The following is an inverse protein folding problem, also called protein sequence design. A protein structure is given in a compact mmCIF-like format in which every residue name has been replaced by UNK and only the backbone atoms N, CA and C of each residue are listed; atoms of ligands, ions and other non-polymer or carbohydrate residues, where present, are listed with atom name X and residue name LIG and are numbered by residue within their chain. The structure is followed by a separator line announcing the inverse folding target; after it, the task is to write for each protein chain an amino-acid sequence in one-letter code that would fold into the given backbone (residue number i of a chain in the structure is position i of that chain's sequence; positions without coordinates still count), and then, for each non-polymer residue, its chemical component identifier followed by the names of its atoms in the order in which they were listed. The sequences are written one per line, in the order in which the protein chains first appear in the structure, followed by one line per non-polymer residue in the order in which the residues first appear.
data_IF_110560681048
#
_entry.id   IF_110560681048
#
_cell.length_a   1.000
_cell.length_b   1.000
_cell.length_c   1.000
_cell.angle_alpha   90.00
_cell.angle_beta   90.00
_cell.angle_gamma   90.00
#
_symmetry.space_group_name_H-M   'P 1'
#
loop_
_entity.id
_entity.type
_entity.pdbx_description
1 polymer ?
#
# COMPACT_ATOMS: atom_id res chain seq x y z
N UNK A 1 22.52 1.84 -11.46
CA UNK A 1 21.46 0.81 -12.50
C UNK A 1 20.58 1.74 -12.18
N UNK A 2 20.11 1.27 -13.64
CA UNK A 2 18.80 2.24 -13.88
C UNK A 2 17.34 1.23 -13.50
N UNK A 3 16.55 1.68 -12.92
CA UNK A 3 15.22 1.03 -12.70
C UNK A 3 14.51 0.41 -14.06
N UNK A 4 13.60 -0.73 -13.25
CA UNK A 4 13.61 -1.68 -15.12
C UNK A 4 12.34 -1.03 -15.25
N UNK A 5 11.40 -0.45 -16.65
CA UNK A 5 10.19 -0.45 -17.03
C UNK A 5 9.06 -0.39 -16.58
N UNK A 6 9.63 -1.29 -16.25
CA UNK A 6 8.11 -2.44 -15.73
C UNK A 6 7.97 -1.96 -13.56
N UNK A 7 8.32 -2.05 -13.18
CA UNK A 7 8.78 -1.71 -11.99
C UNK A 7 8.36 -0.14 -12.11
N UNK A 8 8.54 0.64 -12.63
CA UNK A 8 8.63 2.36 -12.66
C UNK A 8 6.76 2.43 -13.06
N UNK A 9 6.44 1.41 -13.92
CA UNK A 9 5.06 1.40 -14.21
C UNK A 9 4.43 0.99 -13.18
N UNK A 10 4.42 -0.05 -12.50
CA UNK A 10 3.94 -0.72 -11.17
C UNK A 10 3.32 0.36 -10.49
N UNK A 11 4.87 0.95 -10.05
CA UNK A 11 4.70 2.36 -8.84
C UNK A 11 4.19 3.47 -9.10
N UNK A 12 3.54 3.30 -10.28
CA UNK A 12 3.04 4.81 -10.55
C UNK A 12 0.92 4.46 -10.85
N UNK A 13 1.20 2.69 -10.84
CA UNK A 13 -0.32 2.68 -10.89
C UNK A 13 -0.71 1.91 -9.00
N UNK A 14 0.45 2.00 -8.68
CA UNK A 14 0.42 1.87 -7.18
C UNK A 14 0.07 3.38 -6.21
N UNK A 15 0.62 4.55 -7.14
CA UNK A 15 0.53 6.05 -6.49
C UNK A 15 -1.02 6.84 -6.74
N UNK A 16 -1.40 5.77 -8.13
CA UNK A 16 -2.83 6.38 -8.82
C UNK A 16 -3.90 5.60 -8.04
N UNK A 17 -3.51 4.56 -7.77
CA UNK A 17 -4.72 3.67 -6.84
C UNK A 17 -4.81 3.96 -5.75
N UNK A 18 -3.80 3.59 -5.03
CA UNK A 18 -3.10 4.34 -3.54
C UNK A 18 -3.95 5.88 -3.14
N UNK A 19 -3.56 6.90 -4.05
CA UNK A 19 -4.51 7.75 -3.60
C UNK A 19 -5.85 8.30 -3.82
N UNK A 20 -6.37 7.37 -4.69
CA UNK A 20 -8.06 6.99 -5.30
C UNK A 20 -8.87 6.53 -3.86
N UNK A 21 -7.85 5.40 -3.42
CA UNK A 21 -8.28 4.36 -2.36
C UNK A 21 -8.17 5.25 -0.91
N UNK A 22 -7.24 5.79 -0.52
CA UNK A 22 -6.92 6.96 0.65
C UNK A 22 -7.76 8.39 0.45
N UNK A 23 -7.99 9.00 -0.53
CA UNK A 23 -8.52 10.47 -0.95
C UNK A 23 -10.24 9.61 -0.48
N UNK A 24 -11.11 8.79 -1.40
CA UNK A 24 -12.02 8.46 -1.39
C UNK A 24 -12.30 7.98 0.02
N UNK A 25 -11.46 6.91 0.88
CA UNK A 25 -11.84 6.42 2.17
C UNK A 25 -12.05 7.85 3.02
N UNK A 26 -10.85 8.33 2.98
CA UNK A 26 -11.24 9.48 4.21
C UNK A 26 -11.81 11.01 3.98
N UNK A 27 -12.59 11.00 2.86
CA UNK A 27 -13.18 12.15 2.41
C UNK A 27 -14.60 11.35 2.19
N UNK A 28 -15.16 10.65 1.72
CA UNK A 28 -16.22 9.55 2.15
C UNK A 28 -16.76 9.70 3.21
N UNK A 29 -18.37 10.46 3.23
CA UNK A 29 -19.01 10.92 4.58
C UNK A 29 -20.41 10.41 5.15
N UNK A 30 -21.09 10.24 3.51
CA UNK A 30 -22.57 10.10 3.42
C UNK A 30 -23.07 9.30 4.27
N UNK A 31 -24.02 9.34 5.40
CA UNK A 31 -24.63 9.17 5.87
C UNK A 31 -25.37 7.51 5.92
N UNK A 32 -25.22 6.51 6.09
CA UNK A 32 -25.93 4.92 5.79
C UNK A 32 -26.67 4.51 6.49
N UNK A 33 -26.07 4.48 7.52
CA UNK A 33 -26.32 3.43 8.87
C UNK A 33 -25.73 4.22 10.08
N UNK A 34 -26.00 5.57 9.93
CA UNK A 34 -25.29 6.51 11.58
C UNK A 34 -26.15 5.83 12.69
N UNK A 35 -25.23 5.54 13.80
CA UNK A 35 -25.77 5.11 15.31
C UNK A 35 -25.93 4.15 15.38
N UNK A 36 -26.02 2.97 14.25
CA UNK A 36 -26.75 1.81 14.39
C UNK A 36 -25.66 0.36 15.24
N UNK A 37 -26.07 -0.40 16.17
CA UNK A 37 -25.17 -1.18 17.27
C UNK A 37 -25.75 -2.93 16.52
N UNK A 38 -24.65 -3.26 16.81
CA UNK A 38 -24.79 -4.73 16.31
C UNK A 38 -23.96 -5.58 17.36
N UNK A 39 -24.73 -6.45 17.49
CA UNK A 39 -24.27 -7.79 18.81
C UNK A 39 -23.55 -8.39 17.80
N UNK A 40 -22.27 -8.46 18.18
CA UNK A 40 -20.78 -9.66 17.49
C UNK A 40 -21.68 -11.07 18.24
N UNK A 41 -20.63 -12.47 17.48
CA UNK A 41 -20.86 -13.61 17.89
C UNK A 41 -20.16 -13.71 19.54
N UNK A 42 -19.78 -12.99 19.85
CA UNK A 42 -19.32 -12.98 21.38
C UNK A 42 -20.07 -11.99 22.47
N UNK A 43 -21.85 -12.04 21.95
CA UNK A 43 -22.13 -10.92 23.00
C UNK A 43 -21.63 -9.71 23.27
N UNK A 44 -20.90 -9.06 22.08
CA UNK A 44 -20.36 -7.97 22.54
C UNK A 44 -21.21 -6.69 22.04
N UNK A 45 -21.82 -5.69 22.06
CA UNK A 45 -22.65 -4.62 21.76
C UNK A 45 -21.08 -3.41 21.19
N UNK A 46 -21.36 -4.00 19.38
CA UNK A 46 -20.35 -2.61 19.03
C UNK A 46 -21.16 -1.63 18.41
N UNK A 47 -20.85 -0.34 18.03
CA UNK A 47 -21.46 1.14 17.56
C UNK A 47 -20.60 0.97 16.13
N UNK A 48 -21.86 0.96 15.63
CA UNK A 48 -21.03 1.03 13.77
C UNK A 48 -20.60 2.34 13.70
N UNK A 49 -19.58 2.78 12.63
CA UNK A 49 -19.28 4.20 12.34
C UNK A 49 -20.12 4.48 11.20
N UNK A 50 -21.55 4.11 10.65
CA UNK A 50 -22.69 3.90 9.85
C UNK A 50 -21.98 5.56 8.68
N UNK A 51 -20.74 5.83 8.19
CA UNK A 51 -20.41 6.38 7.27
C UNK A 51 -19.57 6.13 6.04
N UNK A 52 -19.69 6.33 4.73
CA UNK A 52 -18.92 7.04 4.34
C UNK A 52 -18.62 5.33 3.25
N UNK A 53 -17.42 5.18 2.92
CA UNK A 53 -16.61 3.66 2.53
C UNK A 53 -16.36 2.73 3.80
N UNK A 54 -16.55 3.29 4.97
CA UNK A 54 -16.58 2.42 6.50
C UNK A 54 -17.09 2.21 6.81
N UNK A 55 -18.86 2.51 6.44
CA UNK A 55 -19.96 2.31 7.49
C UNK A 55 -20.16 1.40 7.59
N UNK A 56 -19.20 0.18 7.71
CA UNK A 56 -19.96 -0.72 8.14
C UNK A 56 -18.92 -1.66 9.17
N UNK A 57 -17.55 -0.02 9.19
CA UNK A 57 -16.64 -0.74 10.31
C UNK A 57 -16.90 -0.57 11.74
N UNK A 58 -16.75 -0.77 12.98
CA UNK A 58 -16.72 -0.26 14.24
C UNK A 58 -16.30 0.92 14.17
N UNK A 59 -16.87 1.77 14.84
CA UNK A 59 -16.36 3.74 15.31
C UNK A 59 -14.87 3.49 15.45
N UNK A 60 -14.54 2.23 16.64
CA UNK A 60 -12.97 2.11 16.34
C UNK A 60 -12.04 2.14 15.76
N UNK A 61 -12.68 0.82 14.58
CA UNK A 61 -11.76 0.42 13.08
C UNK A 61 -11.59 1.62 12.23
N UNK A 62 -12.82 2.32 11.89
CA UNK A 62 -13.03 3.39 10.83
C UNK A 62 -12.12 4.19 11.67
N UNK A 63 -11.89 4.62 12.77
CA UNK A 63 -11.01 5.85 12.82
C UNK A 63 -9.60 5.51 12.67
N UNK A 64 -8.92 4.33 12.67
CA UNK A 64 -7.61 3.30 12.92
C UNK A 64 -7.73 3.87 11.03
N UNK A 65 -8.22 3.26 10.62
CA UNK A 65 -8.39 3.24 8.69
C UNK A 65 -8.21 4.58 7.68
N UNK A 66 -9.53 5.30 8.62
CA UNK A 66 -9.25 7.28 8.15
C UNK A 66 -7.86 7.69 8.61
N UNK A 67 -7.52 7.24 9.43
CA UNK A 67 -5.71 7.91 10.31
C UNK A 67 -4.64 7.15 9.25
N UNK A 68 -5.00 6.18 8.91
CA UNK A 68 -4.04 5.28 8.10
C UNK A 68 -4.12 5.75 6.58
N UNK A 69 -5.34 6.15 6.03
CA UNK A 69 -5.54 6.70 5.03
C UNK A 69 -5.25 8.40 4.96
N UNK A 70 -4.52 9.14 5.93
CA UNK A 70 -4.53 10.47 5.92
C UNK A 70 -2.80 10.66 6.09
N UNK A 71 -2.20 9.23 7.04
CA UNK A 71 -0.76 8.62 6.65
C UNK A 71 -0.65 8.37 5.29
N UNK A 72 -1.16 7.40 4.38
CA UNK A 72 -1.03 6.87 3.27
C UNK A 72 -0.73 8.24 2.34
N UNK A 73 -1.91 9.19 1.77
CA UNK A 73 -1.75 10.88 1.63
C UNK A 73 -0.50 11.51 1.62
N UNK A 74 -0.66 11.91 3.08
CA UNK A 74 0.46 12.77 3.69
C UNK A 74 1.44 12.75 3.69
N UNK A 75 2.40 11.13 3.66
CA UNK A 75 3.36 10.63 3.80
C UNK A 75 3.63 9.60 3.06
N UNK A 76 3.25 8.78 2.65
CA UNK A 76 3.31 7.50 1.68
C UNK A 76 3.66 7.72 0.68
N UNK A 77 2.81 8.44 0.02
CA UNK A 77 2.64 8.46 -1.32
C UNK A 77 3.91 9.44 -1.97
N UNK A 78 3.97 10.59 -1.24
CA UNK A 78 5.17 11.48 -0.90
C UNK A 78 6.24 11.06 -1.12
N UNK A 79 6.40 10.05 0.16
CA UNK A 79 7.74 9.29 0.38
C UNK A 79 8.00 8.24 -1.17
N UNK A 80 6.94 7.44 -1.59
CA UNK A 80 6.65 6.71 -2.83
C UNK A 80 7.64 7.25 -4.34
N UNK A 81 7.07 8.79 -4.15
CA UNK A 81 7.44 9.71 -5.21
C UNK A 81 8.80 10.14 -5.01
N UNK A 82 8.92 10.85 -4.14
CA UNK A 82 10.42 10.42 -3.54
C UNK A 82 11.80 9.95 -4.42
N UNK A 83 11.40 8.34 -3.41
CA UNK A 83 11.90 7.16 -3.28
C UNK A 83 12.19 6.90 -5.32
N UNK A 84 11.51 6.75 -5.79
CA UNK A 84 11.06 6.80 -7.44
C UNK A 84 12.42 7.50 -8.16
N UNK A 85 12.64 8.65 -7.31
CA UNK A 85 13.23 9.71 -8.32
C UNK A 85 15.03 9.02 -7.74
N UNK A 86 14.68 8.97 -6.29
CA UNK A 86 16.41 9.16 -5.43
C UNK A 86 17.06 7.16 -6.01
N UNK A 87 15.97 6.46 -6.84
CA UNK A 87 16.44 5.04 -6.32
C UNK A 87 17.49 4.89 -8.01
N UNK A 88 17.62 5.62 -8.75
CA UNK A 88 18.33 5.98 -10.10
C UNK A 88 19.72 6.37 -9.46
N UNK A 89 19.48 6.96 -8.33
CA UNK A 89 21.29 7.29 -8.00
C UNK A 89 21.51 6.92 -6.73
N UNK A 90 21.04 6.22 -6.24
CA UNK A 90 21.57 5.86 -4.82
C UNK A 90 21.28 4.01 -4.03
N UNK A 91 21.92 3.70 -3.45
CA UNK A 91 21.17 2.00 -2.59
C UNK A 91 20.39 2.32 -1.59
N UNK A 92 20.68 4.00 -1.03
CA UNK A 92 19.88 4.46 -0.45
C UNK A 92 18.19 4.42 -0.66
N UNK A 93 18.25 5.14 -1.77
CA UNK A 93 17.13 5.21 -3.16
C UNK A 93 16.56 4.08 -2.90
N UNK A 94 17.27 2.69 -3.38
CA UNK A 94 16.66 1.85 -3.49
C UNK A 94 15.88 0.98 -2.03
N UNK A 95 17.08 0.82 -0.84
CA UNK A 95 16.06 0.93 0.66
C UNK A 95 14.87 1.81 0.81
N UNK A 96 15.19 2.45 0.54
CA UNK A 96 13.71 3.62 0.94
C UNK A 96 12.45 3.12 -0.31
N UNK A 97 12.31 3.57 -1.31
CA UNK A 97 11.73 2.58 -2.33
C UNK A 97 10.84 1.22 -1.78
N UNK A 98 12.00 0.07 -1.95
CA UNK A 98 11.26 -1.31 -1.01
C UNK A 98 10.57 -1.17 0.11
N UNK A 99 11.46 -0.10 1.56
CA UNK A 99 10.55 0.19 2.43
C UNK A 99 9.37 0.35 2.70
N UNK A 100 9.12 1.92 1.72
CA UNK A 100 7.72 1.78 1.51
C UNK A 100 6.79 1.80 0.67
N UNK A 101 7.10 0.02 -0.37
CA UNK A 101 6.56 -0.80 -1.02
C UNK A 101 6.08 -1.41 0.08
N UNK A 102 6.91 -1.91 1.09
CA UNK A 102 6.74 -2.84 2.31
C UNK A 102 5.71 -2.45 3.06
N UNK A 103 5.74 -0.46 3.02
CA UNK A 103 4.36 0.31 3.87
C UNK A 103 3.48 0.22 3.29
N UNK A 104 2.93 -0.17 1.80
CA UNK A 104 1.89 -0.06 1.17
C UNK A 104 1.43 -1.57 0.97
N UNK A 105 2.45 -2.46 0.48
CA UNK A 105 2.10 -4.17 1.34
C UNK A 105 1.69 -4.59 2.30
N UNK A 106 1.59 -3.64 3.67
CA UNK A 106 1.34 -3.48 4.79
C UNK A 106 -0.08 -3.66 4.87
N UNK A 107 0.11 -1.81 4.35
CA UNK A 107 -1.56 -1.42 4.68
C UNK A 107 -2.63 -2.36 3.77
N UNK A 108 -2.47 -2.70 2.75
CA UNK A 108 -3.17 -2.91 1.79
C UNK A 108 -3.58 -4.39 1.74
N UNK A 109 -2.64 -5.06 2.71
CA UNK A 109 -2.39 -6.62 3.01
C UNK A 109 -3.87 -6.74 4.45
N UNK A 110 -3.51 -5.61 5.11
CA UNK A 110 -4.44 -5.48 6.13
C UNK A 110 -5.93 -4.62 6.14
N UNK A 111 -5.78 -4.29 5.00
CA UNK A 111 -7.53 -3.48 4.31
C UNK A 111 -7.79 -5.07 3.61
N UNK A 112 -7.21 -5.66 2.78
CA UNK A 112 -7.70 -7.26 2.56
C UNK A 112 -8.26 -8.05 3.41
N UNK A 113 -7.41 -7.98 4.49
CA UNK A 113 -7.81 -9.71 5.47
C UNK A 113 -8.54 -9.12 6.84
N UNK A 114 -8.19 -7.71 7.20
CA UNK A 114 -8.57 -7.31 8.70
C UNK A 114 -10.57 -6.34 8.43
N UNK A 115 -10.06 -5.80 7.26
CA UNK A 115 -11.47 -4.75 6.72
C UNK A 115 -12.26 -5.29 6.55
N UNK A 116 -13.68 -5.13 6.61
CA UNK A 116 -15.11 -5.86 6.21
C UNK A 116 -15.32 -5.37 5.15
N UNK A 117 -15.55 -6.29 4.20
CA UNK A 117 -15.84 -6.18 2.98
C UNK A 117 -16.71 -5.27 2.79
N UNK A 118 -16.04 -3.88 1.44
CA UNK A 118 -16.55 -2.98 0.80
C UNK A 118 -16.42 -3.14 -0.41
N UNK A 119 -17.01 -1.68 -1.46
CA UNK A 119 -16.89 -1.38 -2.58
C UNK A 119 -15.18 -1.61 -3.13
N UNK A 120 -14.73 -1.14 -2.41
CA UNK A 120 -12.86 -1.50 -2.63
C UNK A 120 -12.32 -2.20 -2.67
N UNK A 121 -12.51 -3.56 -1.98
CA UNK A 121 -12.08 -4.70 -1.69
C UNK A 121 -11.26 -5.41 -2.86
N UNK A 122 -12.01 -5.21 -4.06
CA UNK A 122 -10.78 -5.63 -5.32
C UNK A 122 -9.40 -4.25 -5.11
N UNK A 123 -9.74 -3.14 -4.80
CA UNK A 123 -8.38 -1.68 -5.08
C UNK A 123 -7.68 -2.66 -4.31
N UNK A 124 -7.63 -2.98 -2.74
CA UNK A 124 -6.86 -3.51 -1.88
C UNK A 124 -6.16 -4.59 -1.83
N UNK A 125 -7.07 -5.35 -2.41
CA UNK A 125 -6.23 -6.91 -3.10
C UNK A 125 -5.16 -6.50 -4.28
N UNK A 126 -5.73 -5.88 -5.43
CA UNK A 126 -4.47 -4.92 -6.55
C UNK A 126 -3.61 -4.30 -5.65
N UNK A 127 -3.48 -3.56 -5.23
CA UNK A 127 -2.56 -2.53 -4.66
C UNK A 127 -1.38 -3.85 -3.31
N UNK A 128 -2.02 -4.52 -2.54
CA UNK A 128 -1.09 -5.28 -2.10
C UNK A 128 -0.30 -6.16 -3.31
N UNK A 129 -1.12 -7.00 -4.14
CA UNK A 129 -0.60 -7.68 -5.09
C UNK A 129 0.54 -6.78 -6.04
N UNK A 130 -0.10 -5.22 -6.49
CA UNK A 130 1.27 -4.90 -7.21
C UNK A 130 2.44 -4.64 -6.02
N UNK A 131 1.97 -4.25 -4.99
CA UNK A 131 2.85 -3.79 -4.46
C UNK A 131 4.33 -5.27 -3.64
N UNK A 132 3.57 -6.21 -3.39
CA UNK A 132 4.02 -7.37 -3.45
C UNK A 132 4.98 -7.69 -4.89
N UNK A 133 4.95 -7.80 -5.55
CA UNK A 133 5.29 -8.11 -7.41
C UNK A 133 5.98 -7.11 -7.77
N UNK A 134 6.43 -5.64 -7.12
CA UNK A 134 7.26 -4.85 -7.36
C UNK A 134 8.47 -4.64 -6.63
N UNK A 135 8.36 -5.38 -5.05
CA UNK A 135 9.14 -5.85 -4.00
C UNK A 135 10.18 -6.69 -4.86
N UNK A 136 9.35 -7.85 -5.18
CA UNK A 136 9.94 -9.06 -6.01
C UNK A 136 10.73 -8.41 -7.12
N UNK A 137 9.91 -8.11 -8.18
CA UNK A 137 10.98 -7.60 -9.17
C UNK A 137 12.27 -6.61 -8.95
N UNK A 138 12.21 -5.62 -7.81
CA UNK A 138 13.21 -4.65 -7.19
C UNK A 138 14.34 -5.52 -7.11
N UNK A 139 14.02 -7.08 -6.50
CA UNK A 139 14.86 -7.78 -5.17
C UNK A 139 15.99 -8.48 -6.95
N UNK A 140 14.86 -9.07 -7.63
CA UNK A 140 15.53 -10.21 -8.93
C UNK A 140 16.20 -9.03 -10.03
N UNK A 141 16.17 -8.09 -9.85
CA UNK A 141 16.74 -6.98 -10.79
C UNK A 141 18.24 -6.95 -9.74
N UNK A 142 18.19 -6.69 -8.57
CA UNK A 142 19.73 -6.46 -7.93
C UNK A 142 20.40 -7.72 -7.73
N UNK A 143 19.84 -8.87 -7.70
CA UNK A 143 20.21 -10.24 -7.84
C UNK A 143 21.05 -10.21 -9.05
N UNK A 144 20.32 -10.47 -10.35
CA UNK A 144 20.89 -10.26 -11.61
C UNK A 144 22.08 -9.60 -12.17
N UNK A 145 22.20 -8.21 -11.02
CA UNK A 145 22.94 -7.64 -11.81
C UNK A 145 24.39 -7.78 -11.11
N UNK A 146 24.29 -8.13 -9.56
CA UNK A 146 25.64 -8.95 -8.92
C UNK A 146 26.04 -10.28 -9.54
N UNK A 147 25.30 -10.94 -9.77
CA UNK A 147 26.22 -12.13 -10.17
C UNK A 147 26.63 -12.26 -11.83
N UNK A 148 26.05 -11.23 -12.59
CA UNK A 148 26.25 -10.52 -13.46
C UNK A 148 28.18 -10.20 -13.49
N UNK A 149 28.13 -9.25 -12.83
CA UNK A 149 29.84 -8.68 -12.04
C UNK A 149 30.48 -9.40 -11.65
N UNK A 150 30.03 -10.39 -11.08
CA UNK A 150 30.52 -11.32 -10.32
C UNK A 150 31.29 -12.41 -11.31
N UNK A 151 30.71 -12.67 -12.31
CA UNK A 151 31.21 -13.37 -13.45
C UNK A 151 32.02 -12.95 -14.70
N UNK A 152 31.60 -11.86 -14.45
CA UNK A 152 32.78 -10.97 -15.37
C UNK A 152 34.11 -10.71 -14.71
N UNK A 153 34.19 -10.53 -13.32
CA UNK A 153 35.36 -10.34 -13.04
C UNK A 153 36.04 -11.91 -12.62
N UNK A 154 35.73 -12.87 -12.17
CA UNK A 154 36.20 -14.27 -12.75
C UNK A 154 36.94 -14.88 -13.69
N UNK A 155 36.43 -14.10 -14.85
CA UNK A 155 36.84 -14.08 -16.47
C UNK A 155 37.95 -13.22 -16.67
N UNK A 156 38.34 -12.50 -15.89
CA UNK A 156 39.31 -11.42 -15.89
C UNK A 156 41.10 -11.43 -15.48
N UNK A 157 40.81 -12.63 -14.45
CA UNK A 157 41.68 -12.88 -14.30
C UNK A 157 42.50 -14.33 -15.01
#
# INVERSE_FOLDING_TARGET
MKMNKTSNLLVIFIIILASIASAYGFFSNNAINENQTIQTIHNETVRLYGKGLYHNESVSMAAQVRAQDVVTLVFAIPLLLVSLILNKRSLKGKLLLVGTLGYFLYTYMSYSFLAIYNNFFLIYVLLMSLSFFCIYNQYYFTATAEFGEMLFSRHAQ
#
